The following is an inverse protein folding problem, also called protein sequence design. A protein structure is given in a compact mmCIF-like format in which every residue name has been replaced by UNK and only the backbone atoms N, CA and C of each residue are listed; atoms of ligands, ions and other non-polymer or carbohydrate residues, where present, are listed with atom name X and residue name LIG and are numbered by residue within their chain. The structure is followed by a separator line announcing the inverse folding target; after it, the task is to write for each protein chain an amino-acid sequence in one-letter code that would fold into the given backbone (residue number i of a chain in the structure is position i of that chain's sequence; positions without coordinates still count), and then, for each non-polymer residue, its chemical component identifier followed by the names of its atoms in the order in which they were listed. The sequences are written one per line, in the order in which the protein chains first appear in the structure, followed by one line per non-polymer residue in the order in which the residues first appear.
data_IF_039366094339
#
_entry.id   IF_039366094339
#
_cell.length_a   1.000
_cell.length_b   1.000
_cell.length_c   1.000
_cell.angle_alpha   90.00
_cell.angle_beta   90.00
_cell.angle_gamma   90.00
#
_symmetry.space_group_name_H-M   'P 1'
#
loop_
_entity.id
_entity.type
_entity.pdbx_description
1 polymer ?
#
# COMPACT_ATOMS: atom_id res chain seq x y z
N UNK A 1 -35.07 5.62 -5.55
CA UNK A 1 -34.03 6.73 -5.06
C UNK A 1 -33.51 6.87 -5.71
N UNK A 2 -33.32 8.13 -6.40
CA UNK A 2 -32.45 9.22 -7.48
C UNK A 2 -31.03 8.77 -6.61
N UNK A 3 -29.86 8.29 -6.99
CA UNK A 3 -28.77 8.03 -6.24
C UNK A 3 -27.80 9.02 -6.60
N UNK A 4 -27.68 10.56 -6.53
CA UNK A 4 -26.64 11.72 -6.64
C UNK A 4 -25.68 11.00 -6.18
N UNK A 5 -24.91 11.10 -7.80
CA UNK A 5 -23.32 10.38 -7.40
C UNK A 5 -22.41 11.49 -6.25
N UNK A 6 -22.25 10.97 -5.54
CA UNK A 6 -21.74 11.84 -4.25
C UNK A 6 -20.34 12.01 -4.99
N UNK A 7 -19.53 12.88 -4.56
CA UNK A 7 -18.33 13.05 -5.17
C UNK A 7 -17.57 13.50 -3.68
N UNK A 8 -16.87 12.57 -3.72
CA UNK A 8 -15.66 12.39 -2.18
C UNK A 8 -14.81 12.78 -2.14
N UNK A 9 -13.35 13.50 -1.33
CA UNK A 9 -11.75 13.04 -1.08
C UNK A 9 -11.84 12.24 0.30
N UNK A 10 -10.79 11.37 -0.04
CA UNK A 10 -10.58 10.61 1.22
C UNK A 10 -9.09 10.80 1.21
N UNK A 11 -8.33 10.77 2.44
CA UNK A 11 -7.41 10.95 2.77
C UNK A 11 -6.33 9.50 2.37
N UNK A 12 -4.86 9.57 2.79
CA UNK A 12 -3.90 8.74 2.86
C UNK A 12 -4.17 7.65 3.91
N UNK A 13 -4.70 8.49 4.85
CA UNK A 13 -4.98 7.66 6.24
C UNK A 13 -6.33 6.69 6.16
N UNK A 14 -7.11 7.47 5.11
CA UNK A 14 -8.34 6.39 5.33
C UNK A 14 -7.80 5.09 4.43
N UNK A 15 -6.93 5.40 3.44
CA UNK A 15 -6.59 4.51 2.46
C UNK A 15 -5.70 3.15 3.24
N UNK A 16 -5.04 3.88 3.87
CA UNK A 16 -3.88 2.70 4.79
C UNK A 16 -4.84 2.01 5.66
N UNK A 17 -5.92 2.58 6.50
CA UNK A 17 -7.00 1.95 7.15
C UNK A 17 -7.48 1.51 6.29
N UNK A 18 -8.35 1.34 5.13
CA UNK A 18 -8.60 0.55 3.89
C UNK A 18 -8.35 -1.08 3.80
N UNK A 19 -6.61 -0.87 3.85
CA UNK A 19 -5.57 -1.76 3.56
C UNK A 19 -5.87 -2.90 4.68
N UNK A 20 -5.28 -2.19 6.30
CA UNK A 20 -5.24 -2.65 7.81
C UNK A 20 -6.49 -2.99 7.96
N UNK A 21 -7.79 -2.92 7.43
CA UNK A 21 -8.98 -3.77 7.62
C UNK A 21 -9.33 -4.84 6.67
N UNK A 22 -8.48 -4.75 5.90
CA UNK A 22 -8.56 -6.36 5.29
C UNK A 22 -7.57 -7.58 6.18
N UNK A 23 -6.30 -7.06 6.37
CA UNK A 23 -5.49 -7.70 7.47
C UNK A 23 -4.54 -7.04 8.02
N UNK A 24 -3.83 -7.58 9.74
CA UNK A 24 -2.87 -6.77 10.03
C UNK A 24 -1.55 -7.41 9.44
N UNK A 25 -0.66 -6.92 9.30
CA UNK A 25 0.21 -7.05 8.87
C UNK A 25 2.48 -6.41 9.28
N UNK A 26 3.13 -6.85 8.59
CA UNK A 26 4.00 -6.28 9.47
C UNK A 26 4.47 -4.69 8.79
N UNK A 27 4.81 -3.89 9.17
CA UNK A 27 4.76 -2.55 9.05
C UNK A 27 5.87 -2.52 7.32
N UNK A 28 6.66 -2.98 7.29
CA UNK A 28 7.44 -3.22 5.98
C UNK A 28 6.93 -3.94 4.56
N UNK A 29 5.72 -4.44 4.88
CA UNK A 29 4.89 -5.34 3.70
C UNK A 29 3.74 -4.20 3.61
N UNK A 30 3.16 -3.54 4.17
CA UNK A 30 2.10 -2.45 4.28
C UNK A 30 3.09 -1.65 3.67
N UNK A 31 4.20 -0.84 3.95
CA UNK A 31 4.97 0.38 3.12
C UNK A 31 5.02 0.06 1.80
N UNK A 32 4.93 -1.69 1.54
CA UNK A 32 5.43 -2.16 -0.08
C UNK A 32 3.94 -2.02 -0.20
N UNK A 33 2.99 -2.81 0.06
CA UNK A 33 1.29 -2.85 -0.97
C UNK A 33 1.19 -1.05 -0.52
N UNK A 34 1.45 -0.26 -0.14
CA UNK A 34 0.84 1.23 -0.03
C UNK A 34 1.56 1.66 -1.62
N UNK A 35 2.78 1.04 -1.72
CA UNK A 35 3.51 1.13 -3.07
C UNK A 35 3.29 0.67 -4.13
N UNK A 36 2.81 -0.70 -4.16
CA UNK A 36 2.34 -1.41 -5.61
C UNK A 36 1.01 -0.40 -5.81
N UNK A 37 0.64 0.44 -4.52
CA UNK A 37 -1.01 0.95 -5.37
C UNK A 37 -0.67 2.11 -5.15
N UNK A 38 0.99 2.92 -5.80
CA UNK A 38 0.71 4.22 -5.59
C UNK A 38 -0.04 5.15 -6.84
N UNK A 39 0.37 4.65 -8.03
CA UNK A 39 -0.47 4.54 -9.43
C UNK A 39 -1.98 5.19 -9.28
N UNK A 40 -2.60 5.02 -8.29
CA UNK A 40 -3.94 5.24 -7.14
C UNK A 40 -3.99 6.01 -6.61
N UNK A 41 -2.83 6.42 -5.53
CA UNK A 41 -2.75 7.46 -4.66
C UNK A 41 -2.17 8.65 -5.08
N UNK A 42 -1.26 8.89 -5.63
CA UNK A 42 -0.77 9.92 -5.85
C UNK A 42 0.27 10.44 -4.89
N UNK A 43 0.87 9.69 -4.53
CA UNK A 43 1.78 9.40 -3.13
C UNK A 43 3.45 9.31 -4.38
N UNK A 44 4.59 10.61 -3.11
CA UNK A 44 5.48 10.30 -3.65
C UNK A 44 6.41 9.37 -2.75
N UNK A 45 7.25 8.74 -4.00
CA UNK A 45 7.91 7.44 -3.11
C UNK A 45 9.81 8.31 -3.31
N UNK A 46 10.42 7.85 -1.91
CA UNK A 46 11.37 7.83 -1.90
C UNK A 46 12.52 6.61 -2.19
N UNK A 47 13.68 6.87 -2.02
CA UNK A 47 14.93 5.26 -2.03
C UNK A 47 14.58 4.92 -0.14
N UNK A 48 14.82 3.58 -0.18
CA UNK A 48 13.98 2.62 -1.28
C UNK A 48 12.90 2.88 -1.58
N UNK A 49 12.59 2.38 -2.89
CA UNK A 49 11.27 2.67 -3.10
C UNK A 49 9.81 2.29 -2.78
N UNK A 50 9.61 1.87 -1.62
CA UNK A 50 8.61 2.08 -0.91
C UNK A 50 9.05 2.46 0.36
N UNK A 51 9.82 3.34 0.62
CA UNK A 51 9.76 4.39 1.58
C UNK A 51 8.81 5.61 1.16
N UNK A 52 8.02 6.43 1.84
CA UNK A 52 7.28 7.65 1.55
C UNK A 52 7.09 8.17 2.96
N UNK A 53 7.67 9.40 3.23
CA UNK A 53 7.25 10.65 4.56
C UNK A 53 5.81 10.73 4.97
N UNK A 54 5.22 10.52 3.69
CA UNK A 54 3.63 11.11 3.70
C UNK A 54 2.69 9.50 3.98
N UNK A 55 3.47 8.40 3.61
CA UNK A 55 2.89 7.48 4.45
C UNK A 55 3.27 7.13 5.72
N UNK A 56 4.91 7.59 5.68
CA UNK A 56 4.68 7.57 7.14
C UNK A 56 4.08 8.48 8.46
N UNK A 57 3.80 9.48 7.66
CA UNK A 57 3.07 11.07 8.04
C UNK A 57 1.69 10.19 9.10
N UNK A 58 0.96 9.74 7.72
CA UNK A 58 -0.28 9.17 7.98
C UNK A 58 -0.53 8.10 8.78
N UNK A 59 0.52 7.04 8.79
CA UNK A 59 0.86 6.12 10.12
C UNK A 59 0.67 6.49 11.30
N UNK A 60 1.73 7.73 11.36
CA UNK A 60 1.54 8.52 12.75
C UNK A 60 0.43 9.36 13.23
N UNK A 61 0.16 9.37 12.63
CA UNK A 61 -1.70 9.94 12.42
C UNK A 61 -2.48 8.99 12.98
N UNK A 62 -2.97 8.04 12.07
CA UNK A 62 -3.38 6.88 12.78
C UNK A 62 -3.39 6.11 14.06
N UNK A 63 -2.16 6.23 14.42
CA UNK A 63 -1.61 5.90 15.78
C UNK A 63 -2.16 6.75 17.36
N UNK A 64 -1.57 8.00 16.72
CA UNK A 64 -1.98 9.02 17.73
C UNK A 64 -3.76 8.85 17.56
N UNK A 65 -4.64 8.67 16.71
CA UNK A 65 -5.52 8.76 17.02
C UNK A 65 -6.41 7.22 17.21
N UNK A 66 -5.73 6.61 17.42
CA UNK A 66 -6.06 5.06 18.21
C UNK A 66 -6.83 4.29 17.28
N UNK A 67 -6.66 4.76 15.65
CA UNK A 67 -7.27 3.71 14.88
C UNK A 67 -6.68 3.01 14.88
N UNK A 68 -5.20 2.74 14.79
CA UNK A 68 -4.62 1.45 14.49
C UNK A 68 -3.35 1.64 15.79
N UNK A 69 -3.04 0.18 16.13
CA UNK A 69 -1.94 -0.40 17.06
C UNK A 69 -0.82 -0.48 16.18
N UNK A 70 0.21 -0.15 16.98
CA UNK A 70 1.97 -1.02 16.65
C UNK A 70 2.41 -1.82 17.72
N UNK A 71 2.36 -3.19 17.29
CA UNK A 71 3.10 -3.71 18.58
C UNK A 71 4.56 -4.85 17.66
N UNK A 72 5.40 -5.53 18.31
CA UNK A 72 6.30 -6.31 17.79
C UNK A 72 5.19 -7.65 17.64
N UNK A 73 5.51 -8.45 16.77
CA UNK A 73 5.44 -10.18 16.99
C UNK A 73 6.41 -10.93 17.75
N UNK A 74 6.32 -12.34 17.91
CA UNK A 74 7.12 -12.75 18.39
C UNK A 74 8.45 -13.26 18.11
N UNK A 75 8.35 -12.84 16.65
CA UNK A 75 9.83 -12.88 15.82
C UNK A 75 10.32 -11.26 15.65
N UNK A 76 10.17 -10.51 16.92
CA UNK A 76 10.76 -9.15 16.85
C UNK A 76 10.15 -8.20 15.81
N UNK A 77 9.27 -8.61 14.55
CA UNK A 77 8.80 -7.20 13.80
C UNK A 77 7.67 -6.71 13.85
N UNK A 78 8.14 -5.18 13.43
CA UNK A 78 6.92 -3.98 13.94
C UNK A 78 5.89 -4.70 12.83
N UNK A 79 4.58 -4.77 13.26
CA UNK A 79 3.09 -5.14 13.52
C UNK A 79 2.25 -4.24 13.47
N UNK A 80 1.34 -3.77 12.59
CA UNK A 80 0.21 -3.00 12.48
C UNK A 80 -0.93 -3.06 12.07
N UNK A 81 -2.16 -3.22 12.85
CA UNK A 81 -3.34 -3.44 13.09
C UNK A 81 -4.20 -2.47 13.00
N UNK A 82 -5.71 -2.73 12.01
CA UNK A 82 -6.49 -1.49 12.52
C UNK A 82 -6.91 -1.80 13.92
N UNK A 83 -7.54 -0.88 15.04
CA UNK A 83 -8.60 -1.12 15.91
C UNK A 83 -9.96 -0.94 15.64
N UNK A 84 -10.61 -1.67 16.84
CA UNK A 84 -12.03 -1.52 16.51
C UNK A 84 -12.57 -0.20 15.91
N UNK A 85 -11.87 0.64 16.84
CA UNK A 85 -12.67 2.41 16.17
C UNK A 85 -11.92 2.57 14.59
N UNK A 86 -10.45 1.84 14.12
CA UNK A 86 -10.35 1.90 12.58
C UNK A 86 -11.36 1.51 11.54
N UNK A 87 -11.66 0.58 12.59
CA UNK A 87 -12.55 -0.66 11.55
C UNK A 87 -14.19 0.21 11.50
N UNK A 88 -14.49 1.10 12.28
CA UNK A 88 -15.97 1.62 12.29
C UNK A 88 -15.63 2.58 11.77
N UNK A 89 -14.57 3.43 11.36
CA UNK A 89 -14.24 4.50 10.81
C UNK A 89 -14.61 4.07 9.43
N UNK A 90 -13.81 2.69 9.00
CA UNK A 90 -14.04 2.14 7.73
C UNK A 90 -14.99 2.11 7.46
N UNK A 91 -16.08 1.39 8.64
CA UNK A 91 -17.20 1.42 8.05
C UNK A 91 -18.09 2.64 7.45
N UNK A 92 -17.87 3.53 8.40
CA UNK A 92 -18.16 4.94 8.26
C UNK A 92 -17.89 5.33 6.54
N UNK A 93 -16.70 5.16 6.16
CA UNK A 93 -16.24 5.51 5.10
C UNK A 93 -17.21 4.95 3.69
N UNK A 94 -17.24 3.55 4.36
CA UNK A 94 -18.15 2.65 2.92
C UNK A 94 -19.32 3.45 2.88
N UNK A 95 -20.06 3.43 4.23
CA UNK A 95 -20.83 4.14 4.23
C UNK A 95 -21.99 4.86 3.54
N UNK A 96 -20.83 5.68 3.90
CA UNK A 96 -20.58 7.37 2.89
C UNK A 96 -20.44 7.49 1.90
N UNK A 97 -19.78 6.38 1.11
CA UNK A 97 -19.02 6.79 -0.48
C UNK A 97 -18.52 5.51 -1.05
N UNK A 98 -19.87 4.74 -0.72
CA UNK A 98 -20.12 3.05 -1.35
C UNK A 98 -20.09 3.06 -3.07
N UNK A 99 -21.06 4.24 -3.33
CA UNK A 99 -21.18 4.31 -4.99
C UNK A 99 -21.40 5.88 -5.14
N UNK A 100 -20.20 6.30 -4.42
CA UNK A 100 -19.64 8.08 -5.02
C UNK A 100 -18.26 7.41 -5.31
N UNK A 101 -18.06 8.57 -6.30
CA UNK A 101 -16.50 8.71 -6.86
C UNK A 101 -15.63 9.72 -5.70
N UNK A 102 -14.78 9.37 -5.31
CA UNK A 102 -13.80 9.46 -4.50
C UNK A 102 -12.39 10.06 -5.15
N UNK A 103 -11.87 10.82 -4.52
CA UNK A 103 -10.82 11.85 -5.00
C UNK A 103 -9.84 10.91 -4.20
N UNK A 104 -8.58 10.03 -4.78
CA UNK A 104 -7.54 10.06 -3.47
C UNK A 104 -6.13 10.75 -3.78
N UNK A 105 -5.60 11.70 -3.04
CA UNK A 105 -4.57 12.70 -3.55
C UNK A 105 -5.12 13.33 -4.42
N UNK A 106 -4.15 13.93 -4.83
CA UNK A 106 -4.86 14.77 -6.40
C UNK A 106 -4.73 14.11 -8.04
N UNK A 107 -4.52 12.93 -8.10
CA UNK A 107 -4.02 12.10 -8.91
C UNK A 107 -4.85 11.03 -9.36
N UNK A 108 -6.28 11.21 -8.22
CA UNK A 108 -7.16 9.73 -9.11
C UNK A 108 -8.62 10.01 -8.59
N UNK A 109 -9.50 10.07 -9.70
CA UNK A 109 -11.11 10.12 -9.12
C UNK A 109 -11.54 8.67 -9.40
N UNK A 110 -11.98 8.00 -8.63
CA UNK A 110 -12.09 6.08 -8.81
C UNK A 110 -13.52 6.40 -8.12
N UNK A 111 -14.86 4.60 -8.47
CA UNK A 111 -15.79 4.82 -7.44
C UNK A 111 -14.98 3.71 -6.53
N UNK A 112 -15.32 4.04 -5.50
CA UNK A 112 -15.17 3.48 -3.65
C UNK A 112 -15.06 2.01 -3.66
N UNK A 113 -16.17 1.09 -4.52
CA UNK A 113 -16.24 0.17 -4.39
C UNK A 113 -15.02 -0.18 -5.30
N UNK A 114 -14.89 -0.11 -6.66
CA UNK A 114 -13.63 0.00 -7.51
C UNK A 114 -12.40 0.07 -6.73
N UNK A 115 -12.16 1.09 -6.00
CA UNK A 115 -10.83 1.51 -5.09
C UNK A 115 -10.70 0.11 -4.08
N UNK A 116 -11.85 0.16 -3.54
CA UNK A 116 -11.97 -1.29 -2.30
C UNK A 116 -11.44 -2.49 -2.96
N UNK A 117 -12.38 -2.54 -4.23
CA UNK A 117 -11.62 -3.99 -4.96
C UNK A 117 -10.56 -4.26 -5.38
N UNK A 118 -9.61 -3.35 -5.92
CA UNK A 118 -8.29 -3.23 -5.90
C UNK A 118 -7.86 -3.16 -4.81
N UNK A 119 -7.70 -2.23 -3.74
CA UNK A 119 -6.91 -2.52 -2.26
C UNK A 119 -6.98 -4.46 -2.05
N UNK A 120 -8.48 -4.87 -1.88
CA UNK A 120 -8.65 -6.48 -2.01
C UNK A 120 -7.33 -6.89 -2.65
N UNK A 121 -7.98 -7.10 -3.91
CA UNK A 121 -7.48 -7.85 -4.86
C UNK A 121 -5.25 -7.59 -4.48
N UNK A 122 -5.11 -7.11 -4.11
CA UNK A 122 -3.34 -7.03 -3.83
C UNK A 122 -2.69 -6.86 -2.73
N UNK A 123 -3.93 -6.84 -1.67
CA UNK A 123 -3.66 -7.35 -0.17
C UNK A 123 -4.15 -8.95 -0.18
N UNK A 124 -4.38 -9.56 -0.93
CA UNK A 124 -5.00 -10.81 -0.63
C UNK A 124 -3.52 -11.17 -1.71
N UNK A 125 -3.49 -10.76 -2.43
CA UNK A 125 -2.25 -10.74 -3.38
C UNK A 125 -0.65 -11.20 -2.68
N UNK A 126 -0.57 -10.16 -1.87
CA UNK A 126 0.62 -10.13 -1.29
C UNK A 126 0.96 -10.08 0.16
N UNK A 127 -0.34 -10.35 0.90
CA UNK A 127 -0.23 -10.58 2.03
C UNK A 127 0.78 -11.52 2.88
N UNK A 128 0.62 -12.91 2.11
CA UNK A 128 1.43 -14.29 2.50
C UNK A 128 2.40 -14.23 1.56
N UNK A 129 2.87 -13.43 0.88
CA UNK A 129 3.87 -13.34 0.34
C UNK A 129 5.24 -14.06 1.18
N UNK A 130 6.72 -14.17 0.95
CA UNK A 130 7.42 -13.71 1.06
C UNK A 130 8.35 -12.19 1.15
N UNK A 131 8.54 -11.69 2.19
CA UNK A 131 9.08 -10.17 2.44
C UNK A 131 10.03 -10.14 0.92
N UNK A 132 10.73 -10.93 0.87
CA UNK A 132 12.03 -11.09 -0.02
C UNK A 132 11.49 -11.10 -1.18
N UNK A 133 10.09 -11.85 -1.67
CA UNK A 133 9.76 -11.60 -2.86
C UNK A 133 8.75 -10.06 -3.22
N UNK A 134 8.02 -10.11 -1.95
CA UNK A 134 7.43 -9.04 -2.34
C UNK A 134 8.45 -7.48 -2.40
N UNK A 135 9.21 -7.35 -2.15
CA UNK A 135 10.60 -6.79 -2.27
C UNK A 135 11.29 -6.69 -3.67
N UNK A 136 11.29 -7.90 -3.66
CA UNK A 136 11.90 -8.11 -5.43
C UNK A 136 10.84 -7.42 -6.19
N UNK A 137 9.61 -7.89 -6.31
CA UNK A 137 8.52 -7.58 -6.98
C UNK A 137 8.27 -5.65 -7.30
N UNK A 138 8.24 -4.94 -5.80
CA UNK A 138 8.76 -3.37 -5.74
C UNK A 138 9.72 -2.85 -6.37
N UNK A 139 10.86 -3.34 -6.46
CA UNK A 139 12.17 -3.26 -6.59
C UNK A 139 12.18 -3.40 -8.77
N UNK A 140 11.49 -4.25 -9.08
CA UNK A 140 11.66 -4.70 -10.55
C UNK A 140 10.42 -3.39 -11.23
N UNK A 141 8.85 -3.31 -10.34
CA UNK A 141 7.99 -2.50 -10.81
C UNK A 141 8.77 -0.74 -10.75
N UNK A 142 9.14 -0.62 -9.42
CA UNK A 142 10.52 0.49 -9.94
C UNK A 142 11.71 1.16 -11.06
N UNK A 143 12.25 -0.39 -10.91
CA UNK A 143 13.02 -0.40 -12.17
C UNK A 143 11.97 0.32 -13.50
N UNK A 144 11.34 -0.33 -13.87
CA UNK A 144 10.13 -0.66 -15.04
C UNK A 144 10.19 1.16 -15.36
N UNK A 145 9.39 1.65 -14.08
CA UNK A 145 8.70 2.80 -14.53
C UNK A 145 9.84 3.62 -14.37
N UNK A 146 11.08 3.84 -14.11
CA UNK A 146 12.58 4.89 -14.53
C UNK A 146 12.69 4.69 -16.05
N UNK A 147 12.88 3.26 -16.27
CA UNK A 147 13.47 2.79 -17.67
C UNK A 147 12.19 3.98 -18.74
N UNK A 148 10.97 3.76 -18.11
CA UNK A 148 10.08 4.07 -19.12
C UNK A 148 10.10 6.18 -19.05
N UNK A 149 10.50 6.11 -17.94
CA UNK A 149 10.65 7.85 -17.91
C UNK A 149 12.08 8.34 -18.46
N UNK A 150 12.59 7.43 -19.55
CA UNK A 150 13.73 7.95 -19.88
C UNK A 150 14.86 8.15 -18.40
N UNK A 151 14.71 7.80 -17.96
CA UNK A 151 15.96 7.37 -16.88
C UNK A 151 17.54 6.93 -17.57
N UNK A 152 18.25 7.99 -17.78
CA UNK A 152 19.67 7.64 -18.56
C UNK A 152 20.36 6.91 -16.94
N UNK A 153 20.47 7.32 -16.01
CA UNK A 153 21.47 6.51 -14.84
C UNK A 153 21.43 5.40 -15.10
N UNK A 154 22.38 4.75 -13.94
CA UNK A 154 22.29 3.48 -13.94
C UNK A 154 21.29 2.88 -12.39
N UNK A 155 20.66 3.78 -12.01
CA UNK A 155 19.70 3.13 -11.37
C UNK A 155 18.68 2.26 -11.33
N UNK A 156 17.73 2.53 -12.86
CA UNK A 156 17.31 1.44 -13.05
C UNK A 156 18.03 -0.54 -13.53
N UNK A 157 18.77 -0.47 -14.11
CA UNK A 157 20.11 -1.67 -13.92
C UNK A 157 19.87 -2.19 -12.31
N UNK A 158 20.74 -1.24 -11.69
CA UNK A 158 21.02 -1.61 -9.97
C UNK A 158 19.51 -2.29 -9.48
N UNK A 159 18.19 -1.35 -9.52
CA UNK A 159 17.04 -1.75 -8.63
C UNK A 159 16.54 -3.25 -9.50
N UNK A 160 17.13 -3.37 -10.77
CA UNK A 160 16.68 -4.62 -11.82
C UNK A 160 17.27 -5.85 -10.92
N UNK A 161 18.89 -5.64 -10.88
CA UNK A 161 19.72 -6.48 -10.34
C UNK A 161 19.05 -6.84 -8.70
N UNK A 162 19.04 -6.27 -8.29
CA UNK A 162 18.33 -6.13 -6.63
C UNK A 162 17.62 -6.52 -6.56
N UNK A 163 16.49 -7.09 -7.76
CA UNK A 163 15.23 -7.64 -7.46
C UNK A 163 15.15 -9.08 -8.59
N UNK A 164 16.52 -9.51 -8.88
CA UNK A 164 16.64 -10.44 -9.30
C UNK A 164 17.59 -11.39 -8.28
N UNK A 165 18.24 -10.42 -7.75
CA UNK A 165 18.72 -11.38 -6.35
C UNK A 165 17.87 -11.85 -5.08
N UNK A 166 16.99 -11.08 -4.96
CA UNK A 166 16.01 -10.94 -3.70
C UNK A 166 15.01 -12.40 -4.31
N UNK A 167 14.88 -12.65 -5.75
CA UNK A 167 13.67 -14.00 -6.07
C UNK A 167 14.76 -14.87 -6.56
N UNK A 168 16.14 -15.26 -6.98
CA UNK A 168 16.50 -15.91 -7.39
C UNK A 168 17.37 -16.89 -5.77
N UNK A 169 17.02 -16.34 -4.62
CA UNK A 169 16.82 -17.32 -3.40
C UNK A 169 16.38 -18.43 -3.48
N UNK A 170 15.05 -18.64 -3.85
CA UNK A 170 14.61 -19.81 -4.41
C UNK A 170 14.64 -20.55 -5.21
N UNK A 171 15.78 -20.37 -6.09
CA UNK A 171 15.81 -21.52 -7.30
C UNK A 171 16.84 -22.24 -6.56
N UNK A 172 17.22 -22.89 -5.69
CA UNK A 172 18.61 -23.42 -4.78
C UNK A 172 17.48 -24.92 -4.02
N UNK A 173 16.61 -24.73 -3.64
CA UNK A 173 15.84 -25.92 -2.66
C UNK A 173 14.82 -26.85 -3.54
N UNK A 174 15.49 -27.25 -4.61
CA UNK A 174 14.59 -27.88 -5.42
C UNK A 174 15.39 -28.32 -6.52
N UNK A 175 16.54 -28.92 -5.82
CA UNK A 175 17.44 -29.92 -6.48
C UNK A 175 18.10 -30.94 -5.51
#
# INVERSE_FOLDING_TARGET
MQGRLGFGRISLEDVVLLILAESRMEMLRLMIIVYLLRNHLGVRYEYPPWYSSDVWGALRSLIRMGLINRYSDSRGFTVVSATGGGLSRVNELMNKFNNAMVMVGPALIMNMGDLRARINEVVRAYVNTPLRILASVALSDAAHERYYLGDKSPMPKVLWEASRVLSSGCEGVLG
#
